data_IF_966031924997
#
_entry.id   IF_966031924997
#
_cell.length_a   1.000
_cell.length_b   1.000
_cell.length_c   1.000
_cell.angle_alpha   90.00
_cell.angle_beta   90.00
_cell.angle_gamma   90.00
#
_symmetry.space_group_name_H-M   'P 1'
#
loop_
_entity.id
_entity.type
_entity.pdbx_description
1 polymer ?
#
# COMPACT_ATOMS: atom_id res chain seq x y z
N UNK A 1 2.10 27.96 -13.55
CA UNK A 1 1.23 27.31 -14.32
C UNK A 1 1.22 27.43 -15.74
N UNK A 2 0.95 27.24 -16.41
CA UNK A 2 0.69 27.45 -18.39
C UNK A 2 -0.24 28.39 -18.61
N UNK A 3 -0.05 29.33 -20.34
CA UNK A 3 -1.19 29.59 -20.33
C UNK A 3 -2.66 28.73 -21.14
N UNK A 4 -2.52 27.11 -21.35
CA UNK A 4 -3.12 26.36 -21.66
C UNK A 4 -3.95 25.88 -20.16
N UNK A 5 -3.54 25.97 -19.18
CA UNK A 5 -3.90 25.68 -17.66
C UNK A 5 -4.84 27.16 -17.24
N UNK A 6 -4.32 28.20 -17.82
CA UNK A 6 -4.65 29.49 -17.59
C UNK A 6 -6.27 29.22 -18.91
N UNK A 7 -5.95 29.07 -19.60
CA UNK A 7 -7.48 29.23 -20.57
C UNK A 7 -8.35 27.81 -20.19
N UNK A 8 -7.88 26.96 -20.07
CA UNK A 8 -8.97 25.87 -19.20
C UNK A 8 -9.73 26.09 -18.44
N UNK A 9 -9.05 26.64 -17.46
CA UNK A 9 -9.68 27.18 -16.06
C UNK A 9 -10.56 28.46 -16.19
N UNK A 10 -10.26 29.38 -16.66
CA UNK A 10 -10.70 30.68 -17.05
C UNK A 10 -11.89 30.49 -17.95
N UNK A 11 -11.49 30.08 -18.74
CA UNK A 11 -12.78 29.25 -20.33
C UNK A 11 -12.42 30.53 -20.89
N UNK A 12 -11.08 31.59 -21.06
CA UNK A 12 -11.10 32.80 -21.52
C UNK A 12 -9.87 32.30 -22.96
N UNK A 13 -10.42 32.52 -23.71
CA UNK A 13 -9.32 32.04 -25.11
C UNK A 13 -8.52 32.80 -25.36
N UNK A 14 -8.37 33.80 -24.84
CA UNK A 14 -7.31 35.37 -25.05
C UNK A 14 -6.09 34.95 -23.80
N UNK A 15 -6.40 34.36 -22.45
CA UNK A 15 -5.49 34.36 -21.36
C UNK A 15 -4.12 33.96 -22.08
N UNK A 16 -3.75 33.56 -23.36
CA UNK A 16 -2.39 33.80 -23.84
C UNK A 16 -2.13 35.02 -24.00
N UNK A 17 -2.77 35.91 -24.85
CA UNK A 17 -2.59 36.86 -25.18
C UNK A 17 -2.34 37.89 -23.78
N UNK A 18 -3.45 37.87 -22.91
CA UNK A 18 -3.29 38.60 -21.56
C UNK A 18 -2.19 38.29 -20.85
N UNK A 19 -1.51 37.16 -20.50
CA UNK A 19 -0.30 36.66 -20.15
C UNK A 19 1.20 37.18 -20.36
N UNK A 20 0.88 37.50 -22.21
CA UNK A 20 2.10 38.02 -22.77
C UNK A 20 1.99 39.37 -22.67
N UNK A 21 0.89 40.06 -22.58
CA UNK A 21 1.34 41.44 -22.27
C UNK A 21 1.50 42.09 -20.65
N UNK A 22 0.77 41.33 -19.80
CA UNK A 22 1.05 41.50 -18.61
C UNK A 22 2.68 40.65 -17.92
N UNK A 23 3.02 39.87 -18.82
CA UNK A 23 4.40 40.23 -18.46
C UNK A 23 5.37 41.02 -19.40
N UNK A 24 5.17 41.35 -20.39
CA UNK A 24 5.88 42.68 -21.32
C UNK A 24 5.70 43.80 -20.33
N UNK A 25 4.79 43.81 -19.80
CA UNK A 25 4.28 45.31 -18.78
C UNK A 25 4.44 45.31 -16.99
N UNK A 26 5.59 43.71 -17.20
CA UNK A 26 6.18 43.99 -15.76
C UNK A 26 5.20 43.29 -15.06
N UNK A 27 4.22 43.80 -14.87
CA UNK A 27 3.00 43.48 -13.91
C UNK A 27 2.82 42.30 -13.24
N UNK A 28 4.18 42.12 -12.32
CA UNK A 28 4.33 40.61 -11.62
C UNK A 28 4.00 39.72 -12.01
N UNK A 29 4.12 39.67 -13.35
CA UNK A 29 3.64 37.85 -13.58
C UNK A 29 5.51 37.87 -14.63
N UNK A 30 5.57 36.63 -14.30
CA UNK A 30 7.07 35.94 -14.87
C UNK A 30 6.66 34.64 -15.68
N UNK A 31 7.74 34.80 -16.82
CA UNK A 31 7.61 33.83 -17.47
C UNK A 31 8.99 32.79 -17.29
N UNK A 32 9.07 32.01 -16.80
CA UNK A 32 10.16 31.24 -16.62
C UNK A 32 11.13 30.88 -17.60
N UNK A 33 12.28 30.25 -17.25
CA UNK A 33 13.15 29.84 -18.10
C UNK A 33 13.36 28.70 -19.62
N UNK A 34 11.62 27.61 -19.26
CA UNK A 34 11.30 27.18 -20.08
C UNK A 34 10.44 27.08 -21.00
N UNK A 35 10.08 28.70 -21.56
CA UNK A 35 9.29 29.41 -22.15
C UNK A 35 8.17 28.81 -21.83
N UNK A 36 7.32 28.22 -21.27
CA UNK A 36 6.26 27.89 -21.41
C UNK A 36 4.71 28.05 -19.51
N UNK A 37 6.13 28.23 -18.78
CA UNK A 37 5.58 28.64 -17.25
C UNK A 37 5.35 29.77 -16.77
N UNK A 38 4.30 30.21 -15.89
CA UNK A 38 4.46 31.77 -15.96
C UNK A 38 4.08 31.18 -14.01
N UNK A 39 4.57 32.57 -13.52
CA UNK A 39 4.90 32.86 -12.40
C UNK A 39 4.02 34.14 -11.67
N UNK A 40 3.19 33.75 -10.92
CA UNK A 40 3.06 35.68 -10.05
C UNK A 40 3.97 35.73 -8.97
N UNK A 41 4.58 36.76 -8.89
CA UNK A 41 4.71 37.53 -7.96
C UNK A 41 3.87 37.50 -6.95
N UNK A 42 4.36 36.93 -5.08
CA UNK A 42 3.65 36.83 -4.23
C UNK A 42 2.13 38.14 -4.01
N UNK A 43 2.78 39.45 -4.02
CA UNK A 43 1.71 40.18 -3.99
C UNK A 43 0.48 40.32 -4.93
N UNK A 44 0.78 39.61 -6.07
CA UNK A 44 0.08 39.98 -7.31
C UNK A 44 -0.77 38.54 -6.98
N UNK A 45 -0.29 37.42 -6.56
CA UNK A 45 -1.30 36.20 -5.86
C UNK A 45 -2.38 36.99 -5.05
N UNK A 46 -1.55 37.40 -3.99
CA UNK A 46 -2.27 37.38 -3.48
C UNK A 46 -3.65 39.04 -3.29
N UNK A 47 -3.29 40.12 -4.29
CA UNK A 47 -4.11 40.66 -4.87
C UNK A 47 -5.32 39.56 -5.38
N UNK A 48 -4.92 38.39 -6.57
CA UNK A 48 -5.71 37.40 -7.32
C UNK A 48 -6.89 36.84 -6.71
N UNK A 49 -6.11 36.43 -5.46
CA UNK A 49 -6.83 35.51 -4.49
C UNK A 49 -8.28 36.17 -3.78
N UNK A 50 -7.42 37.89 -3.92
CA UNK A 50 -8.49 38.51 -3.39
C UNK A 50 -9.60 38.95 -4.02
N UNK A 51 -9.48 39.15 -5.23
CA UNK A 51 -10.29 39.39 -6.44
C UNK A 51 -10.94 38.33 -6.77
N UNK A 52 -10.79 37.37 -6.52
CA UNK A 52 -11.27 35.96 -6.90
C UNK A 52 -12.32 35.83 -5.99
N UNK A 53 -12.24 35.88 -4.50
CA UNK A 53 -13.09 35.89 -3.51
C UNK A 53 -14.08 37.23 -3.64
N UNK A 54 -13.99 37.83 -4.28
CA UNK A 54 -14.84 39.05 -4.71
C UNK A 54 -15.94 38.70 -5.99
N UNK A 55 -16.21 37.28 -6.45
CA UNK A 55 -16.70 36.95 -7.36
C UNK A 55 -18.03 36.15 -7.16
N UNK A 56 -18.28 36.05 -7.70
CA UNK A 56 -20.09 35.08 -7.62
C UNK A 56 -19.44 34.05 -7.56
N UNK A 57 -20.25 32.88 -6.28
CA UNK A 57 -20.14 31.63 -6.09
C UNK A 57 -20.12 30.73 -7.18
N UNK A 58 -20.77 30.92 -8.05
CA UNK A 58 -20.71 29.92 -9.34
C UNK A 58 -19.78 30.51 -10.19
N UNK A 59 -19.33 31.18 -10.44
CA UNK A 59 -18.25 31.69 -11.61
C UNK A 59 -16.47 30.88 -10.16
N UNK A 60 -16.76 31.54 -8.89
CA UNK A 60 -15.40 30.72 -7.82
C UNK A 60 -15.94 29.29 -8.06
N UNK A 61 -17.04 28.51 -8.34
CA UNK A 61 -17.21 27.57 -8.12
C UNK A 61 -17.05 26.33 -9.51
N UNK A 62 -17.48 27.03 -10.43
CA UNK A 62 -17.17 26.41 -11.88
C UNK A 62 -15.47 26.47 -12.31
N UNK A 63 -14.72 28.04 -11.73
CA UNK A 63 -13.15 27.89 -12.11
C UNK A 63 -12.32 26.75 -10.66
N UNK A 64 -12.99 26.89 -10.24
CA UNK A 64 -12.19 25.46 -9.09
C UNK A 64 -12.62 23.86 -9.64
N UNK A 65 -13.74 23.55 -10.47
CA UNK A 65 -14.37 22.31 -11.02
C UNK A 65 -13.23 22.28 -12.37
N UNK A 66 -13.40 23.68 -12.79
CA UNK A 66 -12.61 23.26 -14.09
C UNK A 66 -10.66 22.80 -13.38
N UNK A 67 -10.54 23.73 -12.72
CA UNK A 67 -9.12 23.64 -11.81
C UNK A 67 -9.09 21.74 -11.54
N UNK A 68 -9.94 21.49 -11.37
CA UNK A 68 -9.68 20.33 -10.70
C UNK A 68 -9.88 19.58 -11.69
N UNK A 69 -10.31 19.23 -12.86
CA UNK A 69 -10.59 18.62 -13.81
C UNK A 69 -8.92 18.83 -15.02
N UNK A 70 -8.53 19.74 -14.70
CA UNK A 70 -6.48 19.81 -15.36
C UNK A 70 -6.49 18.81 -14.80
N UNK A 71 -6.38 19.03 -13.39
CA UNK A 71 -5.51 17.70 -12.62
C UNK A 71 -5.98 16.59 -12.91
N UNK A 72 -6.87 16.11 -13.05
CA UNK A 72 -7.69 15.07 -12.97
C UNK A 72 -7.04 14.07 -14.82
N UNK A 73 -7.21 15.19 -15.89
CA UNK A 73 -6.97 14.64 -17.35
C UNK A 73 -5.53 14.45 -17.52
N UNK A 74 -4.75 15.02 -16.68
CA UNK A 74 -3.23 14.98 -16.59
C UNK A 74 -3.05 13.70 -15.43
N UNK A 75 -3.86 13.57 -14.54
CA UNK A 75 -3.52 12.01 -13.79
C UNK A 75 -2.37 12.68 -12.71
N UNK A 76 -3.16 14.18 -12.27
CA UNK A 76 -2.05 14.30 -11.21
C UNK A 76 -3.34 14.92 -9.70
N UNK A 77 -3.90 13.41 -9.82
CA UNK A 77 -4.93 13.06 -8.41
C UNK A 77 -5.18 14.04 -7.38
N UNK A 78 -3.60 14.17 -6.58
CA UNK A 78 -3.46 14.42 -5.55
C UNK A 78 -3.83 15.80 -6.10
N UNK A 79 -3.77 17.28 -6.63
CA UNK A 79 -4.23 17.87 -7.10
C UNK A 79 -5.72 18.20 -7.34
N UNK A 80 -5.90 16.97 -7.61
CA UNK A 80 -7.65 16.96 -8.69
C UNK A 80 -8.48 16.94 -7.23
N UNK A 81 -8.23 16.14 -6.21
CA UNK A 81 -8.95 15.93 -5.01
C UNK A 81 -9.14 16.86 -4.28
N UNK A 82 -7.27 17.82 -3.77
CA UNK A 82 -7.41 18.91 -3.30
C UNK A 82 -8.59 20.28 -3.64
N UNK A 83 -8.54 20.35 -5.30
CA UNK A 83 -9.44 21.08 -5.68
C UNK A 83 -10.79 21.10 -5.75
N UNK A 84 -10.90 20.02 -6.22
CA UNK A 84 -12.42 19.39 -5.72
C UNK A 84 -12.88 19.36 -4.27
N UNK A 85 -11.99 19.03 -3.03
CA UNK A 85 -12.28 19.41 -1.58
C UNK A 85 -12.70 21.15 -1.57
N UNK A 86 -12.33 21.96 -2.05
CA UNK A 86 -12.03 22.77 -2.14
C UNK A 86 -13.49 23.77 -2.50
N UNK A 87 -13.75 23.75 -3.47
CA UNK A 87 -15.51 23.37 -4.18
C UNK A 87 -16.66 23.04 -3.24
N UNK A 88 -16.49 21.46 -2.87
CA UNK A 88 -16.85 21.03 -2.00
C UNK A 88 -17.95 19.92 -3.56
N UNK A 89 -17.38 19.68 -4.56
CA UNK A 89 -17.58 19.10 -5.54
C UNK A 89 -17.01 17.17 -5.01
N UNK A 90 -17.74 16.94 -3.99
CA UNK A 90 -17.32 15.12 -3.55
C UNK A 90 -17.73 14.51 -4.62
N UNK A 91 -18.38 14.66 -5.45
CA UNK A 91 -18.71 13.52 -6.77
C UNK A 91 -17.36 13.48 -7.31
N UNK A 92 -16.68 14.44 -7.76
CA UNK A 92 -15.60 14.72 -8.25
C UNK A 92 -14.43 14.11 -7.55
N UNK A 93 -14.34 14.15 -6.30
CA UNK A 93 -13.39 13.41 -5.66
C UNK A 93 -13.02 12.35 -5.26
N UNK A 94 -14.70 12.30 -4.93
CA UNK A 94 -15.07 10.34 -4.78
C UNK A 94 -14.68 9.52 -6.03
N UNK A 95 -14.61 10.03 -7.35
CA UNK A 95 -14.87 9.55 -8.55
C UNK A 95 -13.16 9.37 -8.95
N UNK A 96 -12.65 10.48 -8.33
CA UNK A 96 -10.51 10.25 -8.61
C UNK A 96 -10.28 9.40 -7.48
N UNK A 97 -11.25 9.28 -6.11
CA UNK A 97 -10.15 8.17 -5.45
C UNK A 97 -10.88 7.01 -6.33
N UNK A 98 -11.78 5.99 -7.00
CA UNK A 98 -11.82 5.70 -7.56
C UNK A 98 -11.16 5.04 -8.91
N UNK A 99 -10.57 5.79 -9.47
CA UNK A 99 -10.21 6.12 -10.96
C UNK A 99 -8.38 5.13 -10.20
N UNK A 100 -8.17 5.55 -9.33
CA UNK A 100 -6.68 5.63 -8.60
C UNK A 100 -6.30 3.96 -7.86
N UNK A 101 -8.14 3.23 -7.67
CA UNK A 101 -7.92 2.65 -6.50
C UNK A 101 -7.40 2.66 -5.32
N UNK A 102 -7.11 4.23 -4.89
CA UNK A 102 -6.53 4.79 -3.80
C UNK A 102 -5.19 4.77 -3.38
N UNK A 103 -4.09 4.46 -4.69
CA UNK A 103 -3.21 4.26 -4.33
C UNK A 103 -2.52 5.54 -3.81
N UNK A 104 -2.72 6.79 -4.74
CA UNK A 104 -2.45 7.88 -4.00
C UNK A 104 -2.93 8.39 -2.73
N UNK A 105 -3.77 7.91 -1.99
CA UNK A 105 -4.22 7.70 -0.47
C UNK A 105 -3.35 7.79 0.10
N UNK A 106 -2.48 6.64 -0.28
CA UNK A 106 -1.19 6.40 0.64
C UNK A 106 -0.07 7.26 0.85
N UNK A 107 -0.53 7.93 -0.58
CA UNK A 107 0.91 9.36 -0.38
C UNK A 107 0.13 10.59 0.78
N UNK A 108 -0.66 10.61 0.81
CA UNK A 108 -1.38 11.35 1.40
C UNK A 108 -1.52 11.42 3.21
N UNK A 109 -1.31 12.60 4.15
CA UNK A 109 -1.59 12.50 5.79
C UNK A 109 -2.75 11.96 5.69
N UNK A 110 -3.20 10.58 6.59
CA UNK A 110 -3.78 10.27 6.85
C UNK A 110 -5.27 11.14 7.47
N UNK A 111 -4.64 12.14 8.23
CA UNK A 111 -5.66 13.40 8.99
C UNK A 111 -6.49 14.26 7.46
N UNK A 112 -5.87 14.07 6.41
CA UNK A 112 -6.04 15.19 5.47
C UNK A 112 -7.51 14.43 4.63
N UNK A 113 -6.88 13.34 4.50
CA UNK A 113 -8.06 12.36 4.07
C UNK A 113 -9.71 12.03 4.96
N UNK A 114 -9.14 12.00 6.40
CA UNK A 114 -10.23 11.95 7.49
C UNK A 114 -11.06 13.58 7.45
N UNK A 115 -10.31 14.19 7.15
CA UNK A 115 -10.76 15.65 7.23
C UNK A 115 -11.95 16.11 5.97
N UNK A 116 -11.53 15.26 5.00
CA UNK A 116 -12.05 15.38 3.64
C UNK A 116 -13.68 14.67 3.93
N UNK A 117 -13.05 13.23 4.32
CA UNK A 117 -14.31 12.34 4.70
C UNK A 117 -15.52 12.87 5.76
N UNK A 118 -14.80 13.47 6.59
CA UNK A 118 -15.53 14.50 7.79
C UNK A 118 -16.43 15.28 7.06
N UNK A 119 -15.94 16.31 5.97
CA UNK A 119 -16.44 17.08 5.00
C UNK A 119 -17.50 16.60 4.53
N UNK A 120 -17.49 15.34 3.75
CA UNK A 120 -17.97 14.80 2.69
C UNK A 120 -19.72 14.16 3.38
N UNK A 121 -20.41 14.96 2.66
CA UNK A 121 -21.61 14.39 2.88
C UNK A 121 -22.26 12.45 2.74
N UNK A 122 -22.93 12.01 3.87
CA UNK A 122 -23.00 10.93 3.90
C UNK A 122 -24.34 10.05 2.35
N UNK A 123 -24.65 10.91 1.55
CA UNK A 123 -25.56 10.48 0.11
C UNK A 123 -24.15 10.54 -0.89
N UNK A 124 -23.77 11.26 -0.60
CA UNK A 124 -22.31 11.34 -1.86
C UNK A 124 -21.70 10.58 -1.25
N UNK A 125 -21.32 9.88 -0.30
CA UNK A 125 -20.42 8.65 0.14
C UNK A 125 -21.07 7.58 -0.43
N UNK A 126 -22.65 7.69 -0.60
CA UNK A 126 -23.36 6.25 -0.99
C UNK A 126 -23.45 5.62 -2.24
N UNK A 127 -23.37 6.97 -2.74
CA UNK A 127 -23.45 7.55 -4.46
C UNK A 127 -22.20 6.61 -5.01
N UNK A 128 -20.91 6.37 -4.43
CA UNK A 128 -19.94 6.25 -4.86
C UNK A 128 -19.53 4.99 -3.89
N UNK A 129 -19.95 3.63 -4.15
CA UNK A 129 -19.96 2.62 -3.87
C UNK A 129 -18.51 1.99 -3.91
N UNK A 130 -17.76 2.13 -4.98
CA UNK A 130 -16.52 1.68 -5.00
C UNK A 130 -15.76 2.67 -4.21
N UNK A 131 -15.87 3.92 -4.08
CA UNK A 131 -14.89 4.86 -3.30
C UNK A 131 -15.35 4.24 -1.89
N UNK A 132 -15.92 3.67 -1.25
CA UNK A 132 -16.52 3.09 0.34
C UNK A 132 -15.31 2.23 0.39
N UNK A 133 -14.98 1.41 -0.58
CA UNK A 133 -14.25 -0.15 -0.78
C UNK A 133 -13.01 0.44 -0.87
N UNK A 134 -12.57 0.97 -1.41
CA UNK A 134 -11.09 1.79 -1.54
C UNK A 134 -10.53 2.53 -0.10
N UNK A 135 -11.37 3.44 0.45
CA UNK A 135 -11.75 4.24 1.49
C UNK A 135 -11.36 3.21 3.06
N UNK A 136 -12.39 1.66 2.60
CA UNK A 136 -12.28 0.93 3.77
C UNK A 136 -10.69 0.27 3.99
N UNK A 137 -10.22 -0.48 2.86
CA UNK A 137 -9.02 -0.61 2.81
C UNK A 137 -8.01 -0.16 3.43
N UNK A 138 -8.10 2.10 3.21
CA UNK A 138 -7.04 2.86 3.90
C UNK A 138 -7.17 2.59 4.99
N UNK A 139 -7.96 3.17 5.14
CA UNK A 139 -8.81 2.68 7.08
C UNK A 139 -7.95 1.77 7.62
N UNK A 140 -8.19 0.64 6.92
CA UNK A 140 -7.15 -0.69 7.75
C UNK A 140 -5.78 -0.11 7.54
N UNK A 141 -5.45 0.08 6.26
CA UNK A 141 -3.55 0.43 6.34
C UNK A 141 -3.18 1.47 7.50
N UNK A 142 -4.37 2.40 7.91
CA UNK A 142 -4.30 3.72 8.86
C UNK A 142 -4.31 3.00 10.15
N UNK A 143 -5.00 1.85 10.36
CA UNK A 143 -5.18 1.25 11.61
C UNK A 143 -7.01 2.16 12.05
N UNK A 144 -7.32 2.62 11.66
CA UNK A 144 -8.56 3.55 11.77
C UNK A 144 -9.78 2.25 11.70
N UNK A 145 -9.86 1.39 12.34
CA UNK A 145 -10.77 0.02 12.25
C UNK A 145 -12.56 0.56 12.64
N UNK A 146 -12.55 1.69 13.31
CA UNK A 146 -13.84 2.25 13.82
C UNK A 146 -14.29 2.49 12.39
N UNK A 147 -13.22 3.68 11.80
CA UNK A 147 -13.82 4.35 10.44
C UNK A 147 -13.94 3.60 9.36
N UNK A 148 -13.41 2.57 9.69
CA UNK A 148 -13.64 1.27 8.37
C UNK A 148 -15.20 0.43 8.53
N UNK A 149 -15.63 0.14 10.14
CA UNK A 149 -17.03 -0.39 9.62
C UNK A 149 -17.71 0.84 9.94
N UNK A 150 -17.68 2.03 9.87
CA UNK A 150 -18.38 3.11 9.66
C UNK A 150 -18.87 3.09 8.52
N UNK A 151 -17.29 3.29 7.35
CA UNK A 151 -17.79 3.07 5.68
C UNK A 151 -18.16 1.33 5.30
N UNK A 152 -18.22 0.78 5.96
CA UNK A 152 -18.96 -0.80 5.32
C UNK A 152 -20.39 -0.43 5.35
N UNK A 153 -20.69 0.10 6.80
CA UNK A 153 -21.95 0.31 7.40
C UNK A 153 -23.04 1.26 6.10
N UNK A 154 -22.34 2.49 5.71
CA UNK A 154 -22.43 3.05 4.75
C UNK A 154 -22.55 2.23 3.49
N UNK A 155 -21.72 1.46 2.56
CA UNK A 155 -21.91 0.89 1.81
C UNK A 155 -22.82 -0.01 2.06
N UNK A 156 -22.87 -0.88 2.91
CA UNK A 156 -24.27 -1.63 2.99
C UNK A 156 -25.95 -1.13 2.68
N UNK A 157 -25.64 0.16 3.56
CA UNK A 157 -27.13 1.13 3.42
C UNK A 157 -27.38 1.38 2.04
N UNK A 158 -25.84 2.21 1.10
CA UNK A 158 -26.14 2.34 -0.55
C UNK A 158 -26.28 1.30 -1.34
N UNK A 159 -26.24 -0.08 -0.53
CA UNK A 159 -26.76 -1.41 -1.69
C UNK A 159 -28.25 -1.56 -0.90
N UNK A 160 -28.44 -1.39 -0.12
CA UNK A 160 -30.04 -1.57 0.52
C UNK A 160 -31.07 -0.33 -0.35
N UNK A 161 -30.60 0.53 -0.62
CA UNK A 161 -30.92 1.93 -1.34
C UNK A 161 -31.22 1.70 -2.29
N UNK A 162 -30.77 1.08 -3.24
CA UNK A 162 -30.13 1.45 -4.56
C UNK A 162 -30.81 -0.13 -4.70
N UNK A 163 -31.67 -0.90 -5.37
CA UNK A 163 -32.44 -2.17 -4.80
C UNK A 163 -32.40 -2.62 -6.86
N UNK A 164 -32.23 -1.87 -7.43
CA UNK A 164 -32.38 -1.51 -9.25
C UNK A 164 -30.77 -1.95 -9.68
N UNK A 165 -29.79 -1.95 -8.42
CA UNK A 165 -28.66 -2.25 -8.96
C UNK A 165 -28.37 -3.53 -9.43
N UNK A 166 -27.57 -3.97 -10.78
CA UNK A 166 -27.58 -5.18 -11.36
C UNK A 166 -27.30 -6.32 -10.09
N UNK A 167 -27.77 -7.30 -10.17
CA UNK A 167 -27.55 -8.65 -9.17
C UNK A 167 -25.95 -8.91 -9.37
N UNK A 168 -25.36 -8.90 -10.45
CA UNK A 168 -23.92 -9.49 -10.04
C UNK A 168 -23.21 -8.05 -9.92
N UNK A 169 -23.47 -6.89 -9.82
CA UNK A 169 -22.68 -5.57 -9.64
C UNK A 169 -22.67 -5.69 -8.09
N UNK A 170 -23.89 -5.71 -7.49
CA UNK A 170 -23.93 -6.14 -6.36
C UNK A 170 -23.14 -7.16 -5.51
N UNK A 171 -23.20 -8.16 -6.25
CA UNK A 171 -22.32 -9.08 -5.92
C UNK A 171 -20.80 -8.86 -5.51
N UNK A 172 -20.64 -7.83 -6.57
CA UNK A 172 -19.01 -7.82 -6.67
C UNK A 172 -18.49 -7.04 -5.63
N UNK A 173 -19.58 -5.76 -5.34
CA UNK A 173 -19.09 -4.86 -4.01
C UNK A 173 -19.70 -5.81 -3.06
N UNK A 174 -20.15 -6.97 -2.79
CA UNK A 174 -20.48 -7.54 -1.23
C UNK A 174 -19.47 -8.27 -1.61
N UNK A 175 -19.06 -9.07 -2.63
CA UNK A 175 -17.53 -9.65 -2.15
C UNK A 175 -16.78 -8.96 -2.14
N UNK A 176 -16.38 -7.99 -2.89
CA UNK A 176 -15.05 -7.09 -2.48
C UNK A 176 -15.20 -6.54 -0.66
N UNK A 177 -16.39 -6.12 -0.13
CA UNK A 177 -16.34 -6.15 0.96
C UNK A 177 -15.65 -7.40 2.01
N UNK A 178 -16.22 -7.95 2.10
CA UNK A 178 -15.71 -9.73 2.47
C UNK A 178 -14.30 -9.69 2.45
N UNK A 179 -13.64 -9.43 0.90
CA UNK A 179 -12.38 -9.29 0.81
C UNK A 179 -11.45 -8.13 1.78
N UNK A 180 -11.78 -7.24 1.51
CA UNK A 180 -11.03 -5.99 2.38
C UNK A 180 -11.60 -6.41 4.20
N UNK A 181 -12.18 -7.20 4.32
CA UNK A 181 -12.39 -7.06 5.74
C UNK A 181 -11.91 -8.42 6.05
N UNK A 182 -11.64 -9.28 5.48
CA UNK A 182 -10.68 -10.53 5.21
C UNK A 182 -9.46 -9.82 5.97
N UNK A 183 -9.02 -8.77 5.63
CA UNK A 183 -7.51 -8.33 6.68
C UNK A 183 -7.49 -7.86 7.57
N UNK A 184 -8.94 -7.97 8.51
CA UNK A 184 -8.96 -8.07 9.81
C UNK A 184 -8.52 -9.58 10.91
N UNK A 185 -8.25 -10.35 9.59
CA UNK A 185 -8.11 -11.76 10.34
C UNK A 185 -6.24 -12.04 9.85
N UNK A 186 -5.68 -10.95 9.64
CA UNK A 186 -4.58 -10.99 8.67
C UNK A 186 -3.69 -11.88 8.55
N UNK A 187 -3.52 -12.62 10.07
CA UNK A 187 -2.57 -14.09 9.72
C UNK A 187 -3.11 -15.29 9.99
N UNK A 188 -4.48 -15.41 10.24
CA UNK A 188 -5.62 -16.59 10.65
C UNK A 188 -6.31 -16.67 8.75
N UNK A 189 -5.24 -17.87 8.51
CA UNK A 189 -5.50 -18.21 7.19
C UNK A 189 -6.97 -18.93 6.89
N UNK A 190 -7.33 -19.81 7.40
CA UNK A 190 -9.08 -20.16 7.83
C UNK A 190 -9.90 -18.99 8.02
N UNK A 191 -9.74 -18.14 8.83
CA UNK A 191 -11.00 -17.01 9.19
C UNK A 191 -10.62 -16.62 8.05
N UNK A 192 -9.75 -15.73 7.33
CA UNK A 192 -9.93 -15.44 5.82
C UNK A 192 -9.95 -16.27 4.67
N UNK A 193 -10.02 -17.60 5.10
CA UNK A 193 -10.67 -18.55 4.05
C UNK A 193 -12.33 -18.26 3.89
N UNK A 194 -12.74 -18.22 5.21
CA UNK A 194 -14.40 -18.30 4.97
C UNK A 194 -14.75 -16.77 4.35
N UNK A 195 -14.30 -15.51 4.64
CA UNK A 195 -14.55 -14.81 3.77
C UNK A 195 -14.28 -14.56 2.01
N UNK A 196 -12.98 -14.81 2.04
CA UNK A 196 -12.54 -15.53 0.74
C UNK A 196 -14.02 -16.44 0.03
N UNK A 197 -13.97 -17.28 0.23
CA UNK A 197 -14.82 -18.32 -0.52
C UNK A 197 -16.54 -17.60 -0.32
N UNK A 198 -16.57 -16.38 1.06
CA UNK A 198 -18.05 -16.09 0.69
C UNK A 198 -17.73 -15.10 -0.08
N UNK A 199 -16.99 -14.23 -0.51
CA UNK A 199 -16.72 -13.37 -1.76
C UNK A 199 -16.13 -14.51 -3.37
N UNK A 200 -16.02 -15.51 -3.65
CA UNK A 200 -16.01 -15.98 -4.41
C UNK A 200 -16.70 -16.64 -5.24
N UNK A 201 -18.07 -16.69 -3.80
CA UNK A 201 -19.19 -17.16 -4.14
C UNK A 201 -20.69 -16.01 -5.19
N UNK A 202 -19.97 -14.51 -4.65
CA UNK A 202 -20.49 -13.53 -5.34
C UNK A 202 -19.79 -12.80 -6.18
N UNK A 203 -18.57 -12.82 -6.10
CA UNK A 203 -17.92 -12.02 -7.28
C UNK A 203 -18.14 -12.79 -8.88
N UNK A 204 -18.41 -12.19 -10.23
CA UNK A 204 -18.43 -12.18 -11.21
C UNK A 204 -17.28 -12.23 -11.83
N UNK A 205 -16.28 -10.95 -11.14
CA UNK A 205 -14.75 -10.75 -11.51
C UNK A 205 -13.91 -10.64 -10.80
N UNK A 206 -12.59 -10.63 -10.63
CA UNK A 206 -11.88 -10.47 -9.89
C UNK A 206 -12.07 -8.95 -8.98
N UNK A 207 -11.64 -8.97 -7.56
CA UNK A 207 -11.18 -7.56 -6.98
C UNK A 207 -11.19 -6.69 -7.79
N UNK A 208 -11.64 -5.34 -8.03
CA UNK A 208 -10.43 -4.21 -8.75
C UNK A 208 -10.20 -3.08 -7.30
N UNK A 209 -10.31 -3.17 -6.41
CA UNK A 209 -9.94 -2.71 -5.13
C UNK A 209 -8.48 -2.89 -4.56
N UNK A 210 -8.09 -4.33 -5.40
CA UNK A 210 -6.84 -4.87 -4.45
C UNK A 210 -5.69 -5.30 -6.20
N UNK A 211 -4.81 -4.76 -6.16
CA UNK A 211 -3.72 -4.80 -7.31
C UNK A 211 -3.08 -6.07 -7.16
N UNK A 212 -3.33 -7.01 -8.28
CA UNK A 212 -2.21 -8.18 -8.46
C UNK A 212 -0.86 -8.07 -7.63
N UNK A 213 -0.32 -6.94 -8.07
CA UNK A 213 1.23 -6.52 -7.94
C UNK A 213 1.49 -6.01 -6.71
N UNK A 214 0.51 -5.92 -5.37
CA UNK A 214 0.52 -5.03 -4.36
C UNK A 214 1.29 -6.07 -3.46
N UNK A 215 1.95 -5.53 -2.31
CA UNK A 215 2.07 -6.33 -1.48
C UNK A 215 1.28 -7.69 -0.48
N UNK A 216 1.35 -8.81 -0.47
CA UNK A 216 0.88 -9.61 0.18
C UNK A 216 1.09 -9.82 1.62
N UNK A 217 2.37 -9.83 1.85
CA UNK A 217 3.05 -10.08 3.27
C UNK A 217 3.16 -9.01 4.06
N UNK A 218 2.12 -8.02 3.90
CA UNK A 218 1.80 -6.68 4.67
C UNK A 218 3.67 -5.77 5.02
N UNK A 219 4.63 -6.64 4.13
CA UNK A 219 5.75 -5.85 4.19
C UNK A 219 6.81 -6.75 5.38
N UNK A 220 6.48 -7.93 5.36
CA UNK A 220 7.39 -8.79 5.83
C UNK A 220 8.00 -9.92 4.79
N UNK A 221 9.24 -9.90 5.10
CA UNK A 221 9.80 -10.77 3.27
C UNK A 221 9.72 -12.10 3.87
N UNK A 222 9.10 -12.78 4.71
CA UNK A 222 8.83 -14.30 5.29
C UNK A 222 7.08 -14.34 5.17
N UNK A 223 6.63 -15.80 4.44
CA UNK A 223 5.63 -16.09 4.47
C UNK A 223 4.92 -16.53 5.81
N UNK A 224 6.44 -17.52 6.17
CA UNK A 224 6.32 -18.91 7.49
C UNK A 224 5.86 -17.94 8.74
N UNK A 225 6.79 -16.93 8.63
CA UNK A 225 7.17 -15.98 10.19
C UNK A 225 5.91 -15.50 10.16
N UNK A 226 5.29 -14.93 8.77
CA UNK A 226 3.48 -13.82 8.77
C UNK A 226 2.96 -15.13 9.73
N UNK A 227 2.38 -16.63 9.06
CA UNK A 227 1.66 -17.14 9.15
C UNK A 227 1.33 -18.24 10.21
N UNK A 228 2.60 -18.59 10.84
CA UNK A 228 2.57 -19.46 11.81
C UNK A 228 1.93 -18.61 13.06
N UNK A 229 1.16 -19.25 13.52
CA UNK A 229 0.81 -18.58 14.45
C UNK A 229 0.76 -19.44 15.81
N UNK A 230 0.94 -20.96 16.06
CA UNK A 230 0.91 -21.46 17.22
C UNK A 230 2.50 -22.21 17.12
N UNK A 231 2.99 -22.52 18.07
CA UNK A 231 3.70 -24.02 18.35
C UNK A 231 2.86 -24.96 18.25
N UNK A 232 3.67 -26.24 17.17
CA UNK A 232 3.45 -26.95 17.44
C UNK A 232 2.33 -27.92 16.15
N UNK A 233 1.33 -26.56 15.83
CA UNK A 233 0.57 -26.41 14.65
C UNK A 233 0.82 -26.32 13.37
N UNK A 234 2.69 -26.36 13.19
CA UNK A 234 3.04 -25.81 11.54
C UNK A 234 2.26 -26.65 10.61
N UNK A 235 2.06 -28.06 10.54
CA UNK A 235 1.85 -29.35 9.55
C UNK A 235 0.23 -28.96 9.67
N UNK A 236 -0.45 -28.46 10.32
CA UNK A 236 -1.84 -27.74 10.00
C UNK A 236 -1.83 -26.93 9.17
N UNK A 237 -1.16 -25.76 9.75
CA UNK A 237 -0.80 -24.47 8.95
C UNK A 237 -0.97 -24.32 7.87
N UNK A 238 0.37 -25.34 7.25
CA UNK A 238 0.47 -25.65 5.55
C UNK A 238 -0.13 -26.33 5.09
N UNK A 239 -1.19 -26.97 5.89
CA UNK A 239 -2.29 -27.63 4.94
C UNK A 239 -3.65 -26.89 4.88
N UNK A 240 -3.78 -25.74 5.69
CA UNK A 240 -5.15 -24.96 5.57
C UNK A 240 -4.32 -23.87 4.71
N UNK A 241 -2.56 -23.57 4.69
CA UNK A 241 -2.67 -22.12 3.10
C UNK A 241 -2.47 -22.80 2.24
N UNK A 242 -2.37 -24.32 1.69
CA UNK A 242 -2.62 -24.81 0.50
C UNK A 242 -4.00 -24.80 0.17
N UNK A 243 -5.15 -25.26 1.39
CA UNK A 243 -6.39 -25.39 0.43
C UNK A 243 -7.33 -24.07 0.24
N UNK A 244 -6.65 -23.25 0.72
CA UNK A 244 -7.24 -21.75 1.54
C UNK A 244 -6.72 -20.56 -0.09
N UNK A 245 -5.63 -20.96 -0.01
CA UNK A 245 -5.31 -19.85 -1.11
C UNK A 245 -5.65 -19.80 -2.49
N UNK A 246 -5.92 -20.92 -2.90
CA UNK A 246 -6.74 -21.01 -4.79
C UNK A 246 -7.96 -19.81 -4.64
N UNK A 247 -8.60 -19.87 -3.26
CA UNK A 247 -9.77 -19.16 -3.52
C UNK A 247 -9.82 -17.65 -3.20
N UNK A 248 -8.51 -17.51 -2.82
CA UNK A 248 -7.75 -16.19 -2.93
C UNK A 248 -7.85 -15.42 -3.92
N UNK A 249 -6.44 -16.24 -4.84
CA UNK A 249 -5.99 -16.37 -6.13
C UNK A 249 -7.16 -15.67 -7.20
N UNK A 250 -7.93 -16.32 -7.00
CA UNK A 250 -9.39 -16.46 -7.98
C UNK A 250 -9.92 -15.07 -7.81
N UNK A 251 -10.11 -14.87 -6.73
CA UNK A 251 -10.94 -13.33 -6.26
C UNK A 251 -10.06 -12.13 -6.96
N UNK A 252 -8.69 -12.37 -6.91
CA UNK A 252 -7.95 -11.49 -6.87
C UNK A 252 -6.80 -11.26 -7.67
N UNK A 253 -7.27 -11.60 -8.63
CA UNK A 253 -6.28 -12.17 -10.11
C UNK A 253 -4.74 -12.87 -9.63
N UNK A 254 -4.58 -13.36 -8.73
CA UNK A 254 -3.61 -14.08 -8.45
C UNK A 254 -2.35 -13.19 -7.52
N UNK A 255 -3.06 -12.49 -6.85
CA UNK A 255 -2.28 -11.75 -6.20
C UNK A 255 -1.73 -12.63 -4.75
N UNK A 256 -0.04 -12.62 -4.39
CA UNK A 256 0.45 -13.68 -3.78
C UNK A 256 0.36 -15.16 -4.37
N UNK A 257 0.62 -14.86 -5.31
CA UNK A 257 0.42 -16.52 -5.68
C UNK A 257 1.46 -17.00 -5.66
N UNK A 258 2.07 -18.21 -5.21
CA UNK A 258 3.17 -18.85 -4.50
C UNK A 258 3.50 -18.85 -2.74
N UNK A 259 2.43 -17.99 -2.49
CA UNK A 259 2.70 -18.26 -1.18
C UNK A 259 2.56 -19.53 -0.44
N UNK A 260 1.66 -20.79 -0.49
CA UNK A 260 1.40 -21.79 -0.14
C UNK A 260 2.68 -22.80 -0.13
N UNK A 261 3.80 -22.40 -1.39
CA UNK A 261 4.80 -22.89 -1.80
C UNK A 261 6.01 -22.23 -1.34
N UNK A 262 6.42 -21.38 -1.19
CA UNK A 262 6.71 -20.43 -0.11
C UNK A 262 6.81 -20.90 0.87
N UNK A 263 6.13 -20.89 1.66
CA UNK A 263 5.62 -21.19 3.15
C UNK A 263 6.05 -22.60 3.42
N UNK A 264 5.79 -23.79 2.52
CA UNK A 264 6.49 -24.90 2.46
C UNK A 264 7.82 -25.05 2.51
N UNK A 265 8.42 -24.07 1.65
CA UNK A 265 9.99 -24.42 1.72
C UNK A 265 10.31 -23.26 2.60
N UNK A 266 10.12 -22.22 3.02
CA UNK A 266 10.56 -21.80 4.29
C UNK A 266 10.13 -22.95 5.69
N UNK A 267 9.49 -23.88 6.01
CA UNK A 267 9.18 -24.65 6.77
C UNK A 267 9.84 -26.29 6.58
N UNK A 268 10.37 -26.29 5.57
CA UNK A 268 11.67 -27.38 5.26
C UNK A 268 13.05 -26.86 5.58
N UNK A 269 13.06 -25.66 5.34
CA UNK A 269 14.42 -24.79 5.89
C UNK A 269 14.36 -24.81 7.40
N UNK A 270 13.25 -24.64 8.03
CA UNK A 270 13.54 -24.33 9.53
C UNK A 270 13.37 -25.35 10.59
N UNK A 271 13.01 -26.66 9.55
CA UNK A 271 13.20 -28.15 9.67
C UNK A 271 14.61 -28.74 9.67
N UNK A 272 15.52 -27.55 9.01
CA UNK A 272 17.01 -28.45 8.54
C UNK A 272 16.97 -29.38 7.52
N UNK A 273 15.78 -29.28 6.56
CA UNK A 273 15.61 -30.25 5.59
C UNK A 273 16.12 -29.37 4.23
N UNK A 274 17.10 -28.67 4.21
CA UNK A 274 17.51 -27.85 3.43
C UNK A 274 17.54 -28.15 1.87
N UNK A 275 17.61 -29.86 1.38
CA UNK A 275 17.51 -30.24 -0.08
C UNK A 275 15.87 -29.99 -0.46
N UNK A 276 14.95 -30.45 0.17
CA UNK A 276 13.75 -30.30 0.40
C UNK A 276 13.19 -28.51 0.24
N UNK A 277 13.83 -27.60 1.22
CA UNK A 277 13.54 -26.15 0.98
C UNK A 277 13.83 -25.96 -0.81
N UNK A 278 15.01 -26.33 -0.76
CA UNK A 278 15.88 -25.66 -2.13
C UNK A 278 14.62 -26.68 -3.62
N UNK A 279 14.48 -27.71 -3.42
CA UNK A 279 13.25 -28.09 -4.13
C UNK A 279 11.82 -27.51 -4.35
N UNK A 280 10.91 -26.99 -3.51
CA UNK A 280 9.94 -26.13 -3.12
C UNK A 280 10.33 -24.67 -3.21
N UNK A 281 11.70 -24.35 -3.13
CA UNK A 281 11.74 -23.22 -3.47
C UNK A 281 12.11 -22.53 -5.43
N UNK A 282 12.51 -23.58 -5.84
CA UNK A 282 12.45 -23.62 -6.97
C UNK A 282 11.17 -23.83 -7.65
N UNK A 283 10.30 -24.67 -7.08
CA UNK A 283 9.15 -24.32 -7.70
C UNK A 283 8.14 -23.23 -7.35
N UNK A 284 8.68 -22.70 -6.41
CA UNK A 284 8.03 -21.26 -6.06
C UNK A 284 8.20 -19.90 -6.98
N UNK A 285 9.97 -19.89 -7.60
CA UNK A 285 10.27 -19.25 -8.24
C UNK A 285 9.60 -19.31 -9.69
N UNK A 286 9.58 -20.68 -10.27
CA UNK A 286 8.67 -20.85 -11.27
C UNK A 286 6.86 -20.43 -11.52
N UNK A 287 6.43 -20.87 -10.54
CA UNK A 287 5.01 -20.46 -10.08
C UNK A 287 5.02 -19.03 -10.69
N UNK A 288 6.02 -17.84 -9.78
CA UNK A 288 5.99 -16.53 -9.64
C UNK A 288 6.18 -15.82 -11.18
N UNK A 289 7.29 -16.86 -11.86
CA UNK A 289 8.34 -15.97 -13.41
C UNK A 289 7.16 -15.91 -14.26
N UNK A 290 7.18 -14.06 -14.47
CA UNK A 290 5.67 -13.48 -15.53
C UNK A 290 4.59 -13.22 -14.94
N UNK A 291 4.48 -13.29 -13.75
CA UNK A 291 3.01 -13.06 -12.92
C UNK A 291 3.17 -11.76 -12.52
N UNK A 292 4.51 -10.95 -12.39
CA UNK A 292 4.53 -9.58 -11.69
C UNK A 292 4.78 -9.30 -10.32
N UNK A 293 4.46 -10.74 -9.88
CA UNK A 293 4.46 -10.83 -8.47
C UNK A 293 5.99 -10.71 -7.47
N UNK A 294 6.22 -9.46 -7.60
CA UNK A 294 7.86 -9.04 -7.07
C UNK A 294 7.42 -9.15 -5.90
N UNK A 295 6.61 -8.76 -4.74
CA UNK A 295 6.64 -9.21 -3.60
C UNK A 295 6.82 -10.52 -3.19
N UNK A 296 6.16 -11.25 -3.83
CA UNK A 296 6.40 -13.26 -3.59
C UNK A 296 7.98 -13.42 -4.31
N UNK A 297 8.37 -12.77 -5.28
CA UNK A 297 10.13 -12.79 -5.44
C UNK A 297 10.86 -12.61 -4.56
N UNK A 298 10.99 -11.61 -4.18
CA UNK A 298 11.56 -10.92 -2.62
C UNK A 298 11.46 -12.06 -1.30
N UNK A 299 10.42 -12.61 -1.44
CA UNK A 299 10.22 -13.33 -0.20
C UNK A 299 10.91 -14.97 -0.68
N UNK A 300 11.34 -15.60 -1.91
CA UNK A 300 11.92 -16.14 -2.50
C UNK A 300 13.29 -15.73 -2.50
N UNK A 301 13.66 -14.45 -2.78
CA UNK A 301 15.04 -14.02 -2.69
C UNK A 301 15.70 -14.35 -1.15
N UNK A 302 14.93 -13.77 -0.38
CA UNK A 302 14.84 -13.69 1.26
C UNK A 302 15.45 -15.39 1.84
N UNK A 303 14.42 -15.95 1.18
CA UNK A 303 14.87 -17.36 1.98
C UNK A 303 15.89 -18.03 1.08
N UNK A 304 16.29 -17.76 -0.20
CA UNK A 304 17.71 -18.63 -1.24
C UNK A 304 18.55 -17.86 -0.67
N UNK A 305 18.62 -16.70 0.15
CA UNK A 305 20.07 -16.07 0.80
C UNK A 305 20.34 -16.63 2.18
N UNK A 306 19.32 -17.05 2.77
CA UNK A 306 19.31 -17.86 4.13
C UNK A 306 19.55 -18.79 4.09
N UNK A 307 19.30 -19.74 3.12
CA UNK A 307 19.52 -21.22 2.65
C UNK A 307 20.89 -21.54 2.22
N UNK A 308 21.67 -20.20 1.26
CA UNK A 308 23.05 -20.09 0.48
C UNK A 308 23.58 -20.58 1.88
N UNK A 309 23.54 -20.05 3.00
CA UNK A 309 24.37 -20.83 4.16
C UNK A 309 24.62 -21.92 4.58
N UNK A 310 23.82 -23.44 3.93
CA UNK A 310 23.70 -24.35 4.62
C UNK A 310 23.85 -25.21 3.26
N UNK A 311 23.60 -24.53 2.12
CA UNK A 311 23.66 -25.35 0.70
C UNK A 311 23.83 -24.89 -0.49
N UNK A 312 24.64 -25.25 -1.76
CA UNK A 312 25.65 -24.85 -3.15
C UNK A 312 24.29 -24.08 -3.36
N UNK A 313 23.55 -22.75 -2.91
CA UNK A 313 22.50 -22.66 -3.47
C UNK A 313 22.28 -21.07 -3.30
N UNK A 314 21.53 -20.43 -4.24
CA UNK A 314 21.76 -18.62 -4.16
C UNK A 314 20.20 -18.07 -4.42
N UNK A 315 19.94 -16.82 -4.40
CA UNK A 315 19.04 -16.50 -5.00
C UNK A 315 18.97 -16.57 -6.50
N UNK A 316 18.09 -16.13 -7.36
CA UNK A 316 18.21 -15.97 -8.71
C UNK A 316 18.56 -14.87 -9.65
N UNK A 317 18.60 -13.91 -8.46
CA UNK A 317 18.90 -12.28 -8.67
C UNK A 317 19.37 -12.18 -7.33
N UNK A 318 21.01 -11.58 -7.25
CA UNK A 318 21.26 -10.83 -6.05
C UNK A 318 21.09 -9.38 -5.96
N UNK A 319 20.55 -9.72 -4.56
CA UNK A 319 20.03 -8.61 -3.80
C UNK A 319 20.62 -7.17 -4.67
N UNK A 320 21.66 -6.58 -5.50
CA UNK A 320 22.14 -5.19 -5.76
C UNK A 320 21.44 -5.23 -7.06
N UNK A 321 21.24 -6.33 -7.38
CA UNK A 321 20.05 -6.61 -9.15
C UNK A 321 18.76 -6.36 -8.95
N UNK A 322 18.06 -7.32 -7.94
CA UNK A 322 17.39 -7.21 -7.56
C UNK A 322 16.43 -5.48 -7.06
N UNK A 323 17.04 -4.63 -6.44
CA UNK A 323 17.59 -3.52 -5.69
C UNK A 323 17.71 -2.91 -6.63
N UNK A 324 18.50 -2.63 -7.83
CA UNK A 324 18.18 -2.02 -9.60
C UNK A 324 16.85 -2.17 -10.35
N UNK A 325 16.71 -2.86 -10.42
CA UNK A 325 15.48 -3.36 -10.86
C UNK A 325 14.03 -2.95 -10.02
N UNK A 326 14.27 -2.54 -8.73
CA UNK A 326 12.79 -2.62 -8.31
C UNK A 326 13.34 -0.68 -8.05
N UNK A 327 14.40 0.15 -7.88
CA UNK A 327 14.25 1.52 -8.25
C UNK A 327 13.59 1.97 -9.69
N UNK A 328 13.52 1.03 -10.90
CA UNK A 328 12.59 1.01 -12.30
C UNK A 328 11.39 1.78 -11.70
N UNK A 329 10.79 0.40 -10.78
CA UNK A 329 9.34 0.19 -10.81
C UNK A 329 8.57 1.78 -9.82
N UNK A 330 9.98 2.78 -9.10
CA UNK A 330 9.13 3.23 -8.37
C UNK A 330 8.24 2.86 -7.19
N UNK A 331 8.06 1.58 -6.68
CA UNK A 331 7.30 1.38 -5.73
C UNK A 331 8.08 0.86 -4.26
N UNK A 332 7.52 1.93 -3.61
CA UNK A 332 8.17 2.46 -2.28
C UNK A 332 7.54 0.58 -1.50
N UNK A 333 6.59 0.37 -1.58
CA UNK A 333 6.43 -1.11 -0.70
C UNK A 333 7.26 -2.02 -0.77
N UNK A 334 7.72 -2.36 -2.32
CA UNK A 334 8.55 -3.08 -2.64
C UNK A 334 9.88 -2.71 -2.16
N UNK A 335 10.48 -1.79 -2.70
CA UNK A 335 11.27 -1.14 -1.46
C UNK A 335 11.51 -1.85 0.06
N UNK A 336 10.46 -1.02 0.27
CA UNK A 336 10.68 -1.45 2.03
C UNK A 336 10.81 -2.90 2.27
N UNK A 337 10.10 -3.93 1.78
CA UNK A 337 10.75 -5.19 1.75
C UNK A 337 11.72 -5.52 1.54
N UNK A 338 12.65 -5.29 0.54
CA UNK A 338 13.87 -5.52 -0.05
C UNK A 338 14.66 -5.11 1.47
N UNK A 339 14.27 -3.08 1.64
CA UNK A 339 15.60 -3.17 2.70
C UNK A 339 15.27 -3.84 3.94
N UNK A 340 14.45 -4.73 4.33
CA UNK A 340 13.89 -5.62 5.47
C UNK A 340 14.98 -6.88 5.22
N UNK A 341 14.43 -7.40 4.24
CA UNK A 341 15.16 -8.82 3.83
C UNK A 341 16.81 -8.63 3.58
N UNK A 342 17.16 -7.64 3.03
CA UNK A 342 18.11 -6.95 2.94
C UNK A 342 19.32 -6.98 4.22
N UNK A 343 18.74 -6.03 5.12
CA UNK A 343 18.97 -5.85 6.64
C UNK A 343 18.93 -6.84 7.54
N UNK A 344 18.20 -7.72 7.37
CA UNK A 344 18.46 -9.42 7.78
C UNK A 344 19.49 -10.10 7.89
N UNK A 345 19.75 -10.31 6.14
CA UNK A 345 21.12 -10.81 5.60
C UNK A 345 22.07 -10.85 5.99
N UNK A 346 22.65 -9.11 5.57
CA UNK A 346 23.57 -8.63 6.56
C UNK A 346 23.64 -8.87 7.55
N UNK A 347 22.95 -8.18 8.06
CA UNK A 347 23.12 -8.28 9.75
C UNK A 347 23.67 -9.32 10.31
N UNK A 348 23.28 -10.60 9.58
CA UNK A 348 23.08 -12.14 9.92
C UNK A 348 24.91 -12.84 9.44
N UNK A 349 25.34 -11.59 8.36
CA UNK A 349 26.28 -11.64 7.52
C UNK A 349 27.63 -11.32 8.57
N UNK A 350 27.44 -9.98 9.45
CA UNK A 350 28.27 -9.55 9.25
C UNK A 350 28.82 -8.27 8.43
N UNK A 351 28.31 -8.14 7.61
CA UNK A 351 28.06 -7.41 6.53
C UNK A 351 27.51 -6.04 6.84
N UNK A 352 28.38 -5.05 7.74
CA UNK A 352 27.80 -3.81 7.77
C UNK A 352 27.31 -2.65 7.31
N UNK A 353 28.19 -2.70 6.01
CA UNK A 353 28.37 -1.96 4.93
C UNK A 353 27.32 -1.91 4.13
N UNK A 354 26.73 -3.47 4.14
CA UNK A 354 25.74 -3.27 3.14
C UNK A 354 23.98 -3.35 3.93
N UNK A 355 23.97 -2.95 4.90
CA UNK A 355 23.04 -2.68 5.52
C UNK A 355 22.26 -1.36 4.86
N UNK A 356 20.88 -1.51 4.54
CA UNK A 356 20.17 -0.36 4.39
C UNK A 356 20.24 0.98 4.89
N UNK A 357 20.43 2.18 4.77
CA UNK A 357 20.85 2.87 5.63
C UNK A 357 19.52 3.13 6.47
N UNK A 358 18.14 3.09 6.10
CA UNK A 358 17.27 3.32 7.14
C UNK A 358 17.42 1.97 8.10
N UNK A 359 17.89 0.80 8.03
CA UNK A 359 18.16 0.09 9.24
C UNK A 359 19.15 0.68 10.12
N UNK A 360 20.38 0.80 8.98
CA UNK A 360 21.79 0.82 9.83
C UNK A 360 21.30 2.35 10.95
N UNK A 361 21.07 2.82 9.92
CA UNK A 361 20.30 4.19 11.34
C UNK A 361 19.39 4.71 12.22
N UNK A 362 18.64 2.81 11.97
CA UNK A 362 17.28 3.35 12.78
C UNK A 362 16.28 3.86 12.77
N UNK A 363 16.21 4.43 11.08
CA UNK A 363 15.50 5.46 10.83
C UNK A 363 13.61 4.89 10.22
N UNK A 364 13.63 3.86 10.77
CA UNK A 364 12.24 3.17 10.71
C UNK A 364 10.97 3.99 11.06
N UNK A 365 10.67 5.35 12.28
CA UNK A 365 9.58 6.00 12.16
C UNK A 365 9.59 7.06 10.53
N UNK A 366 10.50 7.16 10.19
CA UNK A 366 10.50 7.51 8.61
C UNK A 366 10.06 6.67 7.35
N UNK A 367 9.27 5.63 7.94
CA UNK A 367 9.07 4.01 7.11
C UNK A 367 7.48 4.46 7.39
N UNK A 368 6.56 4.02 6.08
CA UNK A 368 5.11 3.51 6.31
C UNK A 368 5.16 1.54 6.62
N UNK A 369 5.12 1.62 8.10
CA UNK A 369 5.17 0.00 7.88
C UNK A 369 4.05 -0.36 8.38
N UNK A 370 3.19 -1.32 7.81
CA UNK A 370 1.25 -1.96 7.73
C UNK A 370 1.63 -2.91 9.11
N UNK A 371 0.85 -2.34 9.89
CA UNK A 371 0.54 -2.98 10.98
C UNK A 371 0.89 -4.40 11.35
N UNK A 372 0.47 -5.56 10.27
CA UNK A 372 0.45 -6.66 10.25
C UNK A 372 1.91 -6.88 10.39
N UNK A 373 2.68 -6.16 9.39
CA UNK A 373 4.64 -6.40 9.12
C UNK A 373 5.22 -5.85 10.57
N UNK A 374 4.99 -5.13 11.30
CA UNK A 374 5.83 -4.52 12.52
C UNK A 374 6.34 -5.50 13.55
N UNK A 375 5.86 -6.68 14.04
CA UNK A 375 6.57 -7.66 14.80
C UNK A 375 7.64 -8.11 14.18
N UNK A 376 7.46 -8.52 12.53
CA UNK A 376 8.61 -8.53 11.84
C UNK A 376 9.80 -7.84 11.58
N UNK A 377 9.64 -6.39 11.20
CA UNK A 377 10.38 -5.55 11.14
C UNK A 377 10.99 -5.08 11.98
N UNK A 378 10.44 -4.76 13.31
CA UNK A 378 11.10 -4.63 14.74
C UNK A 378 11.89 -5.50 15.45
N UNK A 379 11.40 -7.05 14.43
CA UNK A 379 12.13 -8.39 14.90
C UNK A 379 13.83 -8.12 13.95
N UNK A 380 13.73 -7.71 12.75
CA UNK A 380 14.63 -7.58 12.04
C UNK A 380 15.82 -5.92 12.37
N UNK A 381 14.78 -5.35 12.87
CA UNK A 381 15.62 -4.21 13.41
C UNK A 381 16.90 -4.73 14.66
N UNK A 382 16.31 -5.59 15.62
CA UNK A 382 17.04 -6.54 16.55
C UNK A 382 17.96 -6.58 16.00
N UNK A 383 17.92 -7.86 15.12
CA UNK A 383 18.98 -8.36 14.36
C UNK A 383 20.26 -7.41 13.90
N UNK A 384 19.83 -6.42 13.39
CA UNK A 384 20.39 -5.12 13.18
C UNK A 384 21.44 -4.44 14.31
N UNK A 385 20.53 -4.13 15.44
CA UNK A 385 21.29 -3.61 16.73
C UNK A 385 22.44 -4.61 17.22
N UNK A 386 22.04 -6.13 17.10
CA UNK A 386 22.99 -7.66 17.44
C UNK A 386 24.11 -7.13 16.66
N UNK A 387 23.83 -6.70 15.18
CA UNK A 387 25.15 -7.12 14.36
C UNK A 387 26.24 -5.67 15.43
N UNK A 388 25.90 -4.91 14.85
CA UNK A 388 26.12 -3.30 15.66
C UNK A 388 26.76 -3.14 17.47
N UNK A 389 26.63 -4.45 17.77
CA UNK A 389 27.48 -5.08 19.32
C UNK A 389 26.12 -3.68 20.36
N UNK A 390 24.79 -3.52 20.18
CA UNK A 390 23.78 -2.74 20.65
C UNK A 390 23.00 -3.48 21.29
N UNK A 391 23.19 -4.53 22.30
CA UNK A 391 22.99 -5.63 23.20
C UNK A 391 21.52 -5.02 24.31
N UNK A 392 21.96 -4.07 24.90
CA UNK A 392 21.26 -3.27 26.04
C UNK A 392 20.10 -2.91 24.92
N UNK A 393 19.93 -2.31 24.06
CA UNK A 393 19.08 -1.79 23.36
C UNK A 393 17.80 -2.99 23.04
N UNK A 394 18.48 -4.59 22.35
CA UNK A 394 17.76 -5.37 22.35
C UNK A 394 17.42 -6.20 23.12
N UNK A 395 18.03 -6.05 24.72
CA UNK A 395 17.39 -6.21 25.71
C UNK A 395 15.95 -5.35 26.45
N UNK A 396 16.18 -3.91 26.09
CA UNK A 396 15.49 -3.11 26.47
C UNK A 396 14.16 -2.90 25.80
N UNK A 397 14.28 -3.88 24.28
CA UNK A 397 12.81 -3.53 23.77
C UNK A 397 12.32 -5.21 23.31
N UNK A 398 12.94 -6.27 24.07
CA UNK A 398 12.39 -7.47 23.69
C UNK A 398 11.15 -7.62 24.17
N UNK A 399 10.88 -6.98 26.08
CA UNK A 399 9.13 -7.47 26.56
C UNK A 399 8.65 -6.84 25.26
N UNK A 400 8.43 -5.55 25.71
CA UNK A 400 7.28 -5.22 24.42
C UNK A 400 7.28 -5.58 23.07
N UNK A 401 8.46 -5.96 22.52
CA UNK A 401 8.05 -6.88 21.03
C UNK A 401 7.70 -8.12 21.52
N UNK A 402 7.93 -8.72 22.31
CA UNK A 402 7.70 -10.17 22.67
C UNK A 402 5.86 -9.81 22.81
N UNK A 403 5.46 -8.79 23.82
CA UNK A 403 3.95 -8.95 24.04
C UNK A 403 3.33 -8.58 22.65
N UNK A 404 3.75 -7.66 21.66
CA UNK A 404 3.31 -7.07 20.36
C UNK A 404 2.94 -8.70 19.75
N UNK A 405 4.22 -9.71 19.26
CA UNK A 405 4.08 -10.76 18.63
C UNK A 405 3.02 -12.05 19.44
N UNK A 406 2.96 -12.05 20.62
CA UNK A 406 2.10 -13.06 21.48
C UNK A 406 0.54 -12.14 21.28
N UNK A 407 -0.03 -11.20 21.30
CA UNK A 407 -0.79 -10.44 20.86
C UNK A 407 -1.66 -10.58 19.14
N UNK A 408 -0.42 -10.62 18.49
CA UNK A 408 -0.62 -10.92 17.34
C UNK A 408 -0.93 -12.58 16.61
N UNK A 409 -0.36 -12.84 17.78
CA UNK A 409 -0.02 -14.57 17.44
C UNK A 409 1.22 -14.84 16.06
N UNK A 410 1.94 -14.05 16.54
CA UNK A 410 3.54 -14.28 15.88
C UNK A 410 4.38 -15.14 16.57
N UNK A 411 4.14 -16.77 16.56
CA UNK A 411 4.89 -17.46 17.47
C UNK A 411 6.34 -17.92 16.61
N UNK A 412 6.36 -17.79 15.31
CA UNK A 412 8.00 -18.07 15.46
C UNK A 412 8.90 -16.73 14.92
N UNK A 413 7.93 -15.27 15.10
CA UNK A 413 8.99 -14.05 15.29
C UNK A 413 9.26 -14.13 16.58
N UNK A 414 7.92 -13.99 17.42
CA UNK A 414 8.57 -14.37 19.00
C UNK A 414 9.71 -15.20 19.70
N UNK A 415 10.08 -16.65 18.87
CA UNK A 415 11.18 -16.95 19.30
C UNK A 415 12.81 -16.70 18.83
N UNK A 416 11.91 -15.89 17.52
CA UNK A 416 13.38 -14.87 17.12
C UNK A 416 14.03 -14.22 18.19
N UNK A 417 12.93 -13.37 18.42
CA UNK A 417 13.18 -12.49 19.85
C UNK A 417 13.83 -12.94 20.49
N UNK A 418 13.35 -14.01 21.27
CA UNK A 418 13.93 -14.87 22.24
C UNK A 418 14.96 -15.35 22.12
N UNK A 419 15.63 -15.95 20.76
CA UNK A 419 16.89 -16.21 20.57
C UNK A 419 18.16 -14.76 20.29
N UNK A 420 17.53 -13.91 20.51
CA UNK A 420 18.22 -12.52 20.04
C UNK A 420 18.37 -11.82 21.64
N UNK A 421 17.78 -12.42 22.46
CA UNK A 421 17.83 -11.70 23.88
C UNK A 421 18.55 -13.04 25.04
N UNK A 422 18.79 -13.95 24.33
CA UNK A 422 19.59 -14.87 24.73
C UNK A 422 20.97 -14.61 24.51
#
# INVERSE_FOLDING_TARGET
FTAEMARFVTGDADAEELLAVLTAQNAFVKRLPDGVTYRFHHMMKECAERTFRTLDAETQRRCRERYGAWYEERRQYLHAMAAYRRCGDYDALLRVVQEDAGILLASLPPSEVLAALDECPADALKAHPFALLVLMRSMFNWRNIPKMLELKALLLAALEEHPELPAEERGNLLGECDLIMSFLCYNDISAMSRLHRSASAQMSRPAISIRSSGGWTFGSPSVLMMFYRAPGELAGELAEMAECMPHYYKITNGHGQGAETIMRAEAAFVQGRFTDAHIALESAYAQIEGNGQENMALCCDFLAQRLSRYAEVGPHRSFAERRTELLRHHNASWLNLWNAASAYCHALSGEMEQIPEVFAEHRLASVSILAPGRPMIEMIENQVYLAQGAYAKVIGRSEGLLALCEGMHYALVALHVRLQTA
#
